data_IF_713856553740
#
_entry.id   IF_713856553740
#
_cell.length_a   1.000
_cell.length_b   1.000
_cell.length_c   1.000
_cell.angle_alpha   90.00
_cell.angle_beta   90.00
_cell.angle_gamma   90.00
#
_symmetry.space_group_name_H-M   'P 1'
#
loop_
_entity.id
_entity.type
_entity.pdbx_description
1 polymer ?
#
# COMPACT_ATOMS: atom_id res chain seq x y z
N UNK A 1 -12.34 4.24 20.71
CA UNK A 1 -11.08 3.43 21.58
C UNK A 1 -10.47 1.98 20.68
N UNK A 2 -9.23 1.80 20.49
CA UNK A 2 -8.92 1.16 19.63
C UNK A 2 -8.40 -0.54 20.51
N UNK A 3 -8.39 -2.04 19.92
CA UNK A 3 -7.98 -2.82 21.05
C UNK A 3 -6.86 -2.84 21.02
N UNK A 4 -6.12 -3.23 21.91
CA UNK A 4 -4.64 -3.15 22.31
C UNK A 4 -4.10 -4.11 20.92
N UNK A 5 -2.63 -3.60 20.99
CA UNK A 5 -1.74 -4.49 19.61
C UNK A 5 -1.45 -5.85 20.06
N UNK A 6 -2.70 -6.47 20.44
CA UNK A 6 -2.00 -8.16 20.59
C UNK A 6 -2.38 -9.12 19.68
N UNK A 7 -1.38 -10.51 19.56
CA UNK A 7 -1.61 -10.73 19.20
C UNK A 7 -1.83 -12.53 19.48
N UNK A 8 -2.88 -13.13 19.46
CA UNK A 8 -3.32 -14.46 20.45
C UNK A 8 -4.20 -15.58 19.31
N UNK A 9 -3.93 -16.79 19.57
CA UNK A 9 -4.85 -17.47 19.26
C UNK A 9 -6.22 -17.26 20.11
N UNK A 10 -6.29 -17.09 21.39
CA UNK A 10 -7.78 -16.96 21.95
C UNK A 10 -8.40 -15.78 21.27
N UNK A 11 -7.84 -14.80 21.30
CA UNK A 11 -8.53 -13.53 20.59
C UNK A 11 -8.48 -12.81 19.36
N UNK A 12 -7.53 -13.58 18.50
CA UNK A 12 -7.21 -12.90 17.13
C UNK A 12 -6.00 -12.07 17.28
N UNK A 13 -6.14 -11.10 16.58
CA UNK A 13 -4.97 -10.03 15.89
C UNK A 13 -6.18 -8.68 16.54
N UNK A 14 -5.77 -7.86 17.11
CA UNK A 14 -6.18 -6.24 17.47
C UNK A 14 -7.94 -6.78 18.18
N UNK A 15 -8.22 -8.43 19.01
CA UNK A 15 -9.61 -8.73 19.16
C UNK A 15 -9.83 -9.35 17.65
N UNK A 16 -9.84 -9.36 16.89
CA UNK A 16 -10.20 -9.60 15.70
C UNK A 16 -10.10 -11.08 15.62
N UNK A 17 -10.74 -12.07 15.69
CA UNK A 17 -10.57 -13.91 15.29
C UNK A 17 -10.46 -14.00 13.58
N UNK A 18 -9.76 -14.74 13.00
CA UNK A 18 -10.32 -15.99 11.85
C UNK A 18 -11.65 -16.32 12.12
N UNK A 19 -12.04 -15.65 10.69
CA UNK A 19 -13.40 -16.26 10.30
C UNK A 19 -14.40 -14.87 10.89
N UNK A 20 -13.86 -13.61 10.90
CA UNK A 20 -14.45 -12.48 11.09
C UNK A 20 -15.03 -12.14 10.09
N UNK A 21 -16.10 -11.19 9.83
CA UNK A 21 -16.92 -10.47 8.71
C UNK A 21 -15.24 -8.99 8.78
N UNK A 22 -15.82 -8.81 7.32
CA UNK A 22 -15.21 -7.17 7.36
C UNK A 22 -15.70 -6.20 8.00
N UNK A 23 -17.26 -6.50 8.38
CA UNK A 23 -18.12 -5.74 9.30
C UNK A 23 -17.67 -5.49 10.55
N UNK A 24 -17.62 -6.49 10.92
CA UNK A 24 -16.99 -7.04 12.46
C UNK A 24 -15.88 -6.56 12.59
N UNK A 25 -14.79 -6.19 11.83
CA UNK A 25 -13.58 -5.72 11.87
C UNK A 25 -13.73 -4.03 11.34
N UNK A 26 -14.34 -3.58 10.36
CA UNK A 26 -14.65 -2.23 10.27
C UNK A 26 -15.08 -1.68 11.82
N UNK A 27 -16.04 -2.52 12.36
CA UNK A 27 -17.03 -1.84 13.98
C UNK A 27 -15.69 -1.70 14.70
N UNK A 28 -14.81 -2.28 15.12
CA UNK A 28 -14.14 -2.38 15.93
C UNK A 28 -12.34 -1.31 15.56
N UNK A 29 -11.96 -1.63 14.36
CA UNK A 29 -11.22 -1.12 13.93
C UNK A 29 -11.22 -0.02 13.30
N UNK A 30 -12.12 0.33 12.67
CA UNK A 30 -12.75 1.96 11.93
C UNK A 30 -12.49 1.28 10.36
N UNK A 31 -12.62 2.54 9.31
CA UNK A 31 -11.89 2.44 7.83
C UNK A 31 -10.51 1.91 7.42
N UNK A 32 -10.51 1.00 6.93
CA UNK A 32 -8.91 0.09 6.87
C UNK A 32 -8.24 1.74 6.01
N UNK A 33 -6.72 1.89 6.04
CA UNK A 33 -6.09 2.78 5.34
C UNK A 33 -5.95 2.56 4.00
N UNK A 34 -6.18 1.57 3.61
CA UNK A 34 -6.27 0.63 2.03
C UNK A 34 -6.73 -0.58 1.91
N UNK A 35 -7.68 -0.72 0.90
CA UNK A 35 -8.21 -1.59 0.49
C UNK A 35 -7.66 -2.06 -1.02
N UNK A 36 -7.25 -3.51 -1.16
CA UNK A 36 -6.84 -4.11 -2.13
C UNK A 36 -7.65 -4.85 -2.88
N UNK A 37 -8.20 -5.22 -3.75
CA UNK A 37 -9.18 -6.25 -4.41
C UNK A 37 -7.69 -6.93 -5.45
N UNK A 38 -7.67 -8.45 -5.23
CA UNK A 38 -6.87 -9.48 -5.72
C UNK A 38 -7.56 -9.97 -6.88
N UNK A 39 -6.65 -10.58 -7.79
CA UNK A 39 -7.36 -11.25 -8.74
C UNK A 39 -8.46 -12.39 -8.65
N UNK A 40 -8.21 -13.21 -7.57
CA UNK A 40 -9.07 -14.16 -7.40
C UNK A 40 -10.16 -13.59 -6.16
N UNK A 41 -10.39 -12.46 -6.50
CA UNK A 41 -11.73 -11.74 -5.73
C UNK A 41 -11.78 -11.37 -4.37
N UNK A 42 -10.56 -12.10 -3.46
CA UNK A 42 -9.84 -11.95 -2.04
C UNK A 42 -9.46 -10.22 -2.24
N UNK A 43 -9.80 -9.98 -0.95
CA UNK A 43 -9.60 -8.42 -0.59
C UNK A 43 -8.48 -8.37 0.59
N UNK A 44 -7.36 -7.49 0.71
CA UNK A 44 -6.79 -7.04 1.84
C UNK A 44 -6.78 -5.80 2.06
N UNK A 45 -7.17 -5.71 3.54
CA UNK A 45 -7.40 -4.26 3.87
C UNK A 45 -5.98 -4.29 5.02
N UNK A 46 -5.51 -3.02 4.59
CA UNK A 46 -4.45 -2.45 5.27
C UNK A 46 -4.95 -1.75 6.58
N UNK A 47 -4.44 -1.92 7.96
CA UNK A 47 -4.56 -1.32 9.12
C UNK A 47 -3.30 -0.11 9.27
N UNK A 48 -2.97 1.14 9.02
CA UNK A 48 -1.84 1.96 9.10
C UNK A 48 -0.66 1.00 8.49
N UNK A 49 0.81 1.30 8.04
CA UNK A 49 1.43 0.59 7.36
C UNK A 49 1.98 -0.71 7.15
N UNK A 50 1.63 -1.64 8.33
CA UNK A 50 2.24 -3.37 8.85
C UNK A 50 1.19 -3.50 9.13
N UNK A 51 0.07 -3.22 8.76
CA UNK A 51 -1.07 -4.85 9.66
C UNK A 51 -2.37 -4.85 8.07
N UNK A 52 -2.35 -6.21 8.00
CA UNK A 52 -2.55 -6.62 6.75
C UNK A 52 -3.84 -7.64 7.12
N UNK A 53 -5.17 -7.77 6.98
CA UNK A 53 -5.84 -8.52 6.57
C UNK A 53 -6.53 -9.22 5.25
N UNK A 54 -6.48 -10.09 5.09
CA UNK A 54 -6.85 -10.93 3.65
C UNK A 54 -8.56 -12.28 4.67
N UNK A 55 -9.05 -11.32 3.40
CA UNK A 55 -10.59 -11.78 3.34
C UNK A 55 -10.43 -12.43 1.67
N UNK A 56 -11.38 -13.83 2.27
CA UNK A 56 -12.32 -14.56 1.33
C UNK A 56 -13.47 -15.01 1.41
N UNK A 57 -14.71 -14.45 0.53
CA UNK A 57 -15.66 -14.36 0.71
C UNK A 57 -16.34 -13.87 1.65
N UNK A 58 -15.76 -12.85 2.42
CA UNK A 58 -16.12 -12.08 3.53
C UNK A 58 -16.27 -12.99 5.20
N UNK A 59 -14.60 -13.50 4.85
CA UNK A 59 -14.43 -14.02 6.05
C UNK A 59 -12.96 -14.01 6.02
N UNK A 60 -12.47 -13.38 7.57
CA UNK A 60 -10.90 -13.24 7.46
C UNK A 60 -10.09 -14.27 7.24
N UNK A 61 -9.06 -14.75 6.59
CA UNK A 61 -8.58 -15.58 6.72
C UNK A 61 -7.01 -15.88 7.03
N UNK A 62 -6.36 -14.85 6.65
CA UNK A 62 -4.75 -14.46 7.59
C UNK A 62 -4.87 -12.59 7.97
N UNK A 63 -4.43 -12.86 8.42
CA UNK A 63 -3.47 -11.47 9.25
C UNK A 63 -1.82 -11.72 9.25
N UNK A 64 -1.17 -10.28 8.61
CA UNK A 64 0.25 -10.66 8.50
C UNK A 64 0.72 -9.04 9.10
N UNK A 65 1.88 -8.69 9.51
CA UNK A 65 2.86 -7.52 9.95
C UNK A 65 3.58 -7.00 8.71
N UNK A 66 3.18 -7.98 7.40
CA UNK A 66 4.00 -7.49 6.18
C UNK A 66 2.97 -7.89 4.69
N UNK A 67 3.21 -7.10 4.01
CA UNK A 67 2.76 -7.34 2.77
C UNK A 67 3.67 -7.41 1.16
N UNK A 68 4.10 -8.24 0.96
CA UNK A 68 5.37 -8.13 0.28
C UNK A 68 4.58 -7.42 -1.13
N UNK A 69 3.31 -7.35 -1.60
CA UNK A 69 2.45 -6.65 -2.72
C UNK A 69 3.25 -4.96 -3.52
N UNK A 70 3.05 -4.62 -1.98
CA UNK A 70 3.54 -3.29 -1.77
C UNK A 70 4.98 -2.72 -2.02
N UNK A 71 5.53 -2.05 -3.25
CA UNK A 71 6.85 -1.87 -2.42
C UNK A 71 7.49 -0.44 -1.45
N UNK A 72 8.39 -0.18 -1.10
CA UNK A 72 8.55 1.20 -0.32
C UNK A 72 7.83 2.25 -0.38
N UNK A 73 7.83 2.27 -1.77
CA UNK A 73 6.77 3.68 -2.17
C UNK A 73 5.27 3.92 -2.19
N UNK A 74 5.01 2.56 -2.39
CA UNK A 74 3.43 2.41 -2.18
C UNK A 74 3.23 1.89 -0.34
N UNK A 75 4.12 1.65 0.55
CA UNK A 75 3.85 1.31 1.64
C UNK A 75 4.24 2.87 2.39
N UNK A 76 5.26 4.32 2.07
CA UNK A 76 5.53 5.48 2.36
C UNK A 76 3.79 6.35 1.86
N UNK A 77 3.03 5.59 0.98
CA UNK A 77 2.00 6.70 0.25
C UNK A 77 0.87 6.27 1.41
N UNK A 78 0.83 5.02 2.17
CA UNK A 78 -0.21 4.71 3.31
C UNK A 78 -0.12 6.09 3.94
N UNK A 79 -1.56 6.96 4.69
CA UNK A 79 -1.20 7.41 5.85
C UNK A 79 -0.98 7.28 7.28
N UNK A 80 -0.05 7.92 7.83
CA UNK A 80 0.23 7.45 9.61
C UNK A 80 -1.02 7.68 10.23
N UNK A 81 -1.30 6.05 11.02
CA UNK A 81 -2.49 6.42 11.80
C UNK A 81 -1.51 5.90 13.39
N UNK A 82 -2.07 6.87 14.44
CA UNK A 82 -2.24 6.24 15.39
C UNK A 82 -2.79 4.95 16.04
N UNK A 83 -2.59 4.37 16.79
CA UNK A 83 -2.60 3.27 17.06
C UNK A 83 -2.48 2.22 16.25
N UNK A 84 -1.58 2.50 15.10
CA UNK A 84 -1.18 1.04 13.80
C UNK A 84 0.14 1.53 14.06
N UNK A 85 0.50 3.02 13.47
CA UNK A 85 1.98 2.92 13.32
C UNK A 85 2.93 3.16 14.18
N UNK A 86 2.71 3.35 15.41
CA UNK A 86 3.19 3.58 16.74
C UNK A 86 3.36 2.49 17.88
N UNK A 87 2.19 1.61 17.99
CA UNK A 87 2.15 0.82 18.86
C UNK A 87 2.97 -0.78 18.52
N UNK A 88 4.08 -0.45 19.30
CA UNK A 88 4.76 -2.52 19.04
C UNK A 88 3.84 -3.19 19.83
N UNK A 89 3.24 -4.37 18.50
CA UNK A 89 2.32 -5.25 19.39
C UNK A 89 3.17 -6.07 19.83
N UNK A 90 2.04 -7.01 20.68
CA UNK A 90 2.43 -7.87 21.19
C UNK A 90 2.16 -9.63 21.12
N UNK A 91 2.80 -10.36 21.44
CA UNK A 91 2.62 -11.76 21.42
C UNK A 91 2.26 -12.56 22.62
N UNK A 92 0.66 -12.96 22.94
CA UNK A 92 0.02 -13.30 23.88
C UNK A 92 0.03 -11.75 24.86
N UNK A 93 0.16 -10.59 25.30
CA UNK A 93 0.37 -9.46 25.70
C UNK A 93 2.05 -9.47 26.44
N UNK A 94 2.59 -10.45 26.03
CA UNK A 94 4.05 -10.44 26.95
C UNK A 94 5.50 -10.47 25.92
N UNK A 95 5.52 -11.13 24.52
CA UNK A 95 6.37 -10.47 23.86
C UNK A 95 5.91 -9.55 22.92
N UNK A 96 7.05 -8.70 23.07
CA UNK A 96 6.70 -7.62 22.16
C UNK A 96 7.91 -8.03 20.88
N UNK A 97 7.31 -7.12 19.93
CA UNK A 97 7.75 -7.33 18.71
C UNK A 97 9.17 -6.67 18.71
N UNK A 98 9.87 -6.53 17.59
CA UNK A 98 11.56 -6.09 17.44
C UNK A 98 12.88 -5.76 18.51
N UNK A 99 12.15 -6.05 19.78
CA UNK A 99 12.75 -6.36 20.98
C UNK A 99 13.37 -7.55 21.78
N UNK A 100 12.32 -8.75 21.42
CA UNK A 100 12.11 -9.90 21.90
C UNK A 100 12.97 -11.04 20.60
N UNK A 101 14.47 -11.60 21.74
CA UNK A 101 15.37 -12.52 20.29
C UNK A 101 14.42 -13.53 20.74
N UNK A 102 14.99 -14.83 19.52
CA UNK A 102 14.52 -16.03 19.09
C UNK A 102 14.05 -17.26 20.38
N UNK A 103 15.50 -16.79 21.16
CA UNK A 103 15.76 -17.54 22.21
C UNK A 103 14.52 -17.29 23.69
N UNK A 104 14.50 -16.10 23.67
CA UNK A 104 13.27 -15.43 24.66
C UNK A 104 11.76 -16.00 24.05
N UNK A 105 11.45 -15.58 22.89
CA UNK A 105 10.50 -15.85 22.13
C UNK A 105 10.00 -17.49 22.33
N UNK A 106 10.21 -18.13 22.28
CA UNK A 106 11.14 -19.81 22.67
C UNK A 106 10.81 -20.18 23.43
N UNK A 107 11.08 -19.55 24.53
CA UNK A 107 11.12 -20.10 25.57
C UNK A 107 9.77 -19.90 26.30
N UNK A 108 9.08 -18.10 26.01
CA UNK A 108 8.23 -17.94 26.09
C UNK A 108 6.68 -19.18 25.83
N UNK A 109 6.80 -19.87 24.65
CA UNK A 109 6.27 -20.39 24.44
C UNK A 109 6.38 -21.90 24.23
N UNK A 110 6.84 -22.30 25.42
CA UNK A 110 6.96 -23.41 25.53
C UNK A 110 6.09 -24.76 25.57
N UNK A 111 5.32 -23.90 26.38
CA UNK A 111 3.58 -25.00 26.33
C UNK A 111 3.03 -25.42 24.79
N UNK A 112 3.43 -24.64 23.76
CA UNK A 112 3.15 -24.84 22.54
C UNK A 112 3.62 -25.72 21.87
N UNK A 113 3.13 -26.56 21.00
CA UNK A 113 3.95 -27.44 19.75
C UNK A 113 4.72 -26.76 18.67
N UNK A 114 5.71 -26.61 19.02
CA UNK A 114 6.35 -25.57 18.05
C UNK A 114 7.61 -25.93 16.99
N UNK A 115 7.04 -25.70 16.03
CA UNK A 115 8.20 -25.87 14.77
C UNK A 115 9.40 -24.72 14.69
N UNK A 116 10.30 -24.89 14.61
CA UNK A 116 11.32 -23.47 14.40
C UNK A 116 12.83 -23.97 13.29
N UNK A 117 13.16 -22.90 12.88
CA UNK A 117 14.53 -22.86 12.06
C UNK A 117 15.13 -21.90 12.64
N UNK A 118 15.90 -21.15 11.95
CA UNK A 118 17.17 -20.30 12.27
C UNK A 118 16.43 -18.62 12.35
N UNK A 119 15.39 -18.83 11.50
CA UNK A 119 14.57 -17.57 11.29
C UNK A 119 12.90 -17.53 11.48
N UNK A 120 12.51 -18.33 11.77
CA UNK A 120 10.95 -18.88 11.83
C UNK A 120 10.97 -19.70 13.16
N UNK A 121 9.58 -19.29 13.41
CA UNK A 121 8.67 -20.33 14.71
C UNK A 121 7.54 -20.40 14.80
N UNK A 122 7.21 -21.65 13.93
CA UNK A 122 5.78 -22.27 13.42
C UNK A 122 5.29 -22.55 14.56
N UNK A 123 3.73 -22.40 14.81
CA UNK A 123 2.82 -22.37 16.11
C UNK A 123 1.38 -23.15 15.22
N UNK A 124 1.23 -24.68 15.74
CA UNK A 124 0.18 -24.97 15.10
C UNK A 124 -0.77 -24.93 16.20
N UNK A 125 -2.29 -24.57 16.14
CA UNK A 125 -2.91 -25.11 17.09
C UNK A 125 -4.68 -25.31 16.49
N UNK A 126 -5.23 -26.17 16.71
CA UNK A 126 -6.73 -26.52 16.08
C UNK A 126 -6.34 -26.15 14.32
N UNK A 127 -7.26 -25.17 13.65
CA UNK A 127 -7.63 -24.81 13.31
C UNK A 127 -6.28 -23.42 12.23
N UNK A 128 -5.79 -23.12 13.46
CA UNK A 128 -4.89 -22.00 12.85
C UNK A 128 -3.19 -22.09 13.09
N UNK A 129 -2.96 -21.48 12.22
CA UNK A 129 -1.01 -21.69 12.47
C UNK A 129 -1.01 -19.96 12.44
N UNK A 130 -0.30 -19.72 13.26
CA UNK A 130 0.78 -18.63 13.77
C UNK A 130 2.62 -19.03 12.95
N UNK A 131 2.63 -17.86 12.41
CA UNK A 131 4.23 -17.66 11.75
C UNK A 131 4.36 -16.59 12.98
N UNK A 132 5.95 -16.99 13.18
CA UNK A 132 6.51 -15.29 13.47
C UNK A 132 8.02 -15.81 12.84
N UNK A 133 8.37 -14.57 12.52
CA UNK A 133 10.08 -14.94 11.70
C UNK A 133 10.61 -13.39 12.09
N UNK A 134 12.12 -13.73 12.18
CA UNK A 134 12.70 -13.23 13.07
C UNK A 134 13.89 -12.97 11.55
N UNK A 135 14.86 -11.48 11.62
CA UNK A 135 15.80 -10.83 11.36
C UNK A 135 16.79 -10.68 12.25
N UNK A 136 18.29 -10.52 11.24
CA UNK A 136 19.49 -10.41 11.94
C UNK A 136 19.42 -8.95 11.91
N UNK A 137 19.45 -8.21 13.52
CA UNK A 137 20.44 -6.85 13.64
C UNK A 137 21.76 -7.10 14.39
N UNK A 138 22.78 -6.22 13.39
CA UNK A 138 23.67 -5.86 13.92
C UNK A 138 23.58 -5.00 14.91
N UNK A 139 23.81 -4.89 15.98
CA UNK A 139 24.00 -3.52 16.88
C UNK A 139 25.29 -3.11 17.03
N UNK A 140 25.35 -1.68 16.92
CA UNK A 140 26.84 -1.12 17.02
C UNK A 140 27.57 -2.09 18.26
N UNK A 141 27.59 -2.03 19.50
CA UNK A 141 27.30 -2.63 20.21
C UNK A 141 27.64 -3.63 20.97
N UNK A 142 27.87 -5.08 19.88
CA UNK A 142 27.82 -6.12 19.90
C UNK A 142 28.56 -6.92 18.79
N UNK A 143 29.64 -7.61 18.92
CA UNK A 143 30.46 -8.03 17.67
C UNK A 143 29.23 -9.26 16.69
N UNK A 144 28.40 -9.70 17.07
CA UNK A 144 27.53 -10.69 16.84
C UNK A 144 26.05 -9.99 16.45
N UNK A 145 25.56 -10.47 15.24
CA UNK A 145 24.13 -10.15 14.89
C UNK A 145 23.18 -11.19 15.96
N UNK A 146 22.00 -10.34 16.54
CA UNK A 146 21.36 -10.55 17.16
C UNK A 146 19.78 -10.73 16.29
N UNK A 147 19.02 -11.98 16.74
CA UNK A 147 18.09 -12.44 15.69
C UNK A 147 16.79 -11.87 16.79
N UNK A 148 16.27 -11.16 15.97
CA UNK A 148 15.02 -10.11 16.47
C UNK A 148 13.69 -10.71 15.81
N UNK A 149 12.53 -10.64 16.79
CA UNK A 149 11.38 -11.15 16.07
C UNK A 149 10.89 -10.19 15.59
N UNK A 150 10.85 -10.01 13.93
CA UNK A 150 10.01 -9.21 13.45
C UNK A 150 8.65 -8.80 12.93
N UNK A 151 8.38 -10.01 12.32
CA UNK A 151 7.14 -10.23 11.58
C UNK A 151 6.23 -11.09 12.20
N UNK A 152 4.92 -11.18 11.91
CA UNK A 152 3.88 -12.45 12.27
C UNK A 152 2.91 -12.61 11.10
N UNK A 153 2.66 -13.82 10.56
CA UNK A 153 1.41 -14.38 10.25
C UNK A 153 0.18 -15.13 10.67
N UNK A 154 -0.57 -14.63 10.93
CA UNK A 154 -1.19 -15.68 12.03
C UNK A 154 -2.75 -15.86 10.26
N UNK A 155 -3.07 -17.23 10.36
CA UNK A 155 -3.89 -17.84 9.28
C UNK A 155 -4.39 -19.04 9.51
N UNK A 156 -5.60 -19.18 9.09
CA UNK A 156 -6.73 -20.59 8.74
C UNK A 156 -5.53 -21.67 8.21
N UNK A 157 -5.61 -22.96 8.73
CA UNK A 157 -4.66 -23.83 8.36
C UNK A 157 -5.16 -24.87 7.26
N UNK A 158 -6.24 -24.29 6.88
CA UNK A 158 -6.72 -24.39 5.75
C UNK A 158 -6.56 -23.95 4.29
N UNK A 159 -6.59 -22.47 5.19
CA UNK A 159 -6.10 -21.22 3.85
C UNK A 159 -4.87 -21.50 3.69
N UNK A 160 -4.59 -21.93 2.31
CA UNK A 160 -3.33 -22.09 1.42
C UNK A 160 -3.61 -20.33 0.63
N UNK A 161 -2.60 -19.28 1.02
CA UNK A 161 -2.46 -18.37 0.43
C UNK A 161 -1.87 -18.89 -1.11
N UNK A 162 -2.63 -18.61 -2.36
CA UNK A 162 -2.22 -18.26 -3.51
C UNK A 162 -1.57 -17.01 -3.57
N UNK A 163 -1.33 -17.17 -4.90
CA UNK A 163 -0.19 -16.09 -5.37
C UNK A 163 -0.93 -14.96 -5.15
N UNK A 164 -0.52 -13.96 -4.83
CA UNK A 164 -1.63 -12.70 -4.72
C UNK A 164 -1.13 -12.06 -5.53
N UNK A 165 -1.84 -11.23 -6.42
CA UNK A 165 -1.70 -10.87 -7.84
C UNK A 165 -3.25 -9.76 -7.98
N UNK A 166 -2.23 -8.74 -7.82
CA UNK A 166 -3.74 -7.41 -8.56
C UNK A 166 -3.78 -7.73 -9.97
N UNK A 167 -5.33 -6.76 -9.69
CA UNK A 167 -5.46 -6.78 -11.57
C UNK A 167 -4.83 -5.88 -12.19
N UNK A 168 -4.44 -6.40 -13.20
CA UNK A 168 -3.65 -5.14 -13.98
C UNK A 168 -4.53 -4.83 -15.28
N UNK A 169 -4.38 -3.32 -15.79
CA UNK A 169 -5.24 -2.70 -16.57
C UNK A 169 -5.26 -3.14 -17.73
N UNK A 170 -6.22 -3.40 -18.17
CA UNK A 170 -6.36 -3.87 -19.59
C UNK A 170 -6.08 -2.54 -20.88
N UNK A 171 -5.32 -2.84 -21.78
CA UNK A 171 -4.99 -1.91 -22.84
C UNK A 171 -6.43 -0.63 -23.16
N UNK A 172 -7.19 -0.99 -23.20
CA UNK A 172 -8.73 -0.36 -23.22
C UNK A 172 -9.14 0.75 -22.03
N UNK A 173 -8.87 0.06 -21.13
CA UNK A 173 -8.43 0.73 -19.25
C UNK A 173 -7.50 1.63 -19.84
N UNK A 174 -6.54 1.41 -20.29
CA UNK A 174 -5.16 2.01 -19.70
C UNK A 174 -5.11 3.62 -21.06
N UNK A 175 -5.81 2.90 -21.93
CA UNK A 175 -6.95 3.82 -23.24
C UNK A 175 -7.50 5.22 -22.84
N UNK A 176 -8.66 4.45 -22.05
CA UNK A 176 -9.54 5.21 -21.69
C UNK A 176 -8.93 6.00 -20.55
N UNK A 177 -8.29 5.42 -19.89
CA UNK A 177 -7.90 6.60 -18.66
C UNK A 177 -7.24 7.56 -19.07
N UNK A 178 -6.49 7.41 -19.79
CA UNK A 178 -4.66 8.71 -20.01
C UNK A 178 -6.03 9.74 -21.07
N UNK A 179 -6.79 9.28 -21.86
CA UNK A 179 -7.56 10.02 -22.31
C UNK A 179 -8.23 11.17 -21.77
N UNK A 180 -9.33 10.53 -20.40
CA UNK A 180 -9.31 11.45 -19.59
C UNK A 180 -8.40 12.51 -18.72
N UNK A 181 -7.25 11.88 -18.42
CA UNK A 181 -5.97 12.62 -17.90
C UNK A 181 -5.00 13.85 -18.63
N UNK A 182 -5.73 13.41 -19.49
CA UNK A 182 -4.42 14.42 -20.87
C UNK A 182 -4.86 16.14 -20.09
N UNK A 183 -3.83 16.63 -20.85
CA UNK A 183 -4.27 18.12 -20.59
C UNK A 183 -5.08 19.05 -21.00
N UNK A 184 -5.26 18.44 -22.39
CA UNK A 184 -6.20 19.42 -23.61
C UNK A 184 -7.12 18.65 -23.21
N UNK A 185 -7.92 17.51 -22.47
CA UNK A 185 -8.99 17.01 -22.19
C UNK A 185 -10.02 17.84 -21.35
N UNK A 186 -11.23 18.32 -21.69
CA UNK A 186 -11.80 19.73 -21.48
C UNK A 186 -13.24 18.99 -20.42
N UNK A 187 -13.43 17.77 -20.23
CA UNK A 187 -14.61 16.62 -20.06
C UNK A 187 -13.53 15.91 -18.49
N UNK A 188 -14.47 16.87 -17.59
CA UNK A 188 -13.57 15.87 -16.20
C UNK A 188 -14.43 14.54 -15.81
N UNK A 189 -12.98 13.43 -15.95
CA UNK A 189 -13.63 11.88 -15.64
C UNK A 189 -14.77 12.03 -13.96
N UNK A 190 -15.59 11.88 -14.05
CA UNK A 190 -16.36 11.15 -13.02
C UNK A 190 -15.69 9.82 -12.19
N UNK A 191 -16.50 9.97 -11.05
CA UNK A 191 -16.49 8.58 -10.17
C UNK A 191 -16.94 7.84 -10.29
N UNK A 192 -18.48 7.52 -10.96
CA UNK A 192 -19.18 6.60 -11.16
C UNK A 192 -18.91 6.16 -13.00
N UNK A 193 -18.09 7.35 -13.38
CA UNK A 193 -17.54 6.59 -15.35
C UNK A 193 -16.50 6.06 -14.85
N UNK A 194 -15.13 6.13 -13.71
CA UNK A 194 -14.70 5.24 -13.25
C UNK A 194 -14.51 4.00 -12.88
N UNK A 195 -15.23 4.06 -11.94
CA UNK A 195 -15.71 2.76 -11.58
C UNK A 195 -16.49 1.57 -12.43
N UNK A 196 -17.43 2.03 -13.39
CA UNK A 196 -17.84 1.42 -14.58
C UNK A 196 -17.00 0.88 -15.18
N UNK A 197 -16.04 1.62 -15.69
CA UNK A 197 -14.63 1.55 -16.95
C UNK A 197 -13.36 0.27 -16.13
N UNK A 198 -13.38 0.99 -14.73
CA UNK A 198 -12.23 0.04 -13.76
C UNK A 198 -13.20 -0.03 -12.38
N UNK A 199 -13.81 -1.49 -12.49
CA UNK A 199 -14.47 -1.75 -11.23
C UNK A 199 -13.13 -2.26 -10.54
N UNK A 200 -11.92 -2.40 -10.73
CA UNK A 200 -10.96 -2.89 -10.07
C UNK A 200 -9.92 -1.95 -9.76
N UNK A 201 -10.73 -0.70 -8.65
CA UNK A 201 -9.89 0.34 -8.14
C UNK A 201 -9.82 0.44 -7.02
N UNK A 202 -9.00 0.60 -6.52
CA UNK A 202 -8.21 0.82 -4.87
C UNK A 202 -8.67 1.60 -4.23
N UNK A 203 -8.99 1.47 -3.24
CA UNK A 203 -9.28 2.67 -1.96
C UNK A 203 -8.14 2.78 -1.47
N UNK A 204 -7.35 4.27 -1.37
CA UNK A 204 -5.96 4.47 -0.21
C UNK A 204 -6.02 5.71 -0.02
N UNK A 205 -6.07 6.22 0.89
CA UNK A 205 -5.79 7.48 2.38
C UNK A 205 -4.41 7.28 2.16
N UNK A 206 -3.74 8.76 2.00
CA UNK A 206 -2.45 9.22 1.65
C UNK A 206 -2.34 9.77 3.56
N UNK A 207 -1.12 9.83 3.73
CA UNK A 207 -0.60 10.34 4.48
C UNK A 207 -1.01 11.65 4.97
N UNK A 208 -0.81 12.53 3.71
CA UNK A 208 -0.81 13.79 4.03
C UNK A 208 -2.16 14.26 3.60
N UNK A 209 -3.41 13.76 4.12
CA UNK A 209 -4.71 14.24 3.04
C UNK A 209 -5.90 13.53 4.18
N UNK A 210 -6.84 14.14 4.30
CA UNK A 210 -7.90 14.29 5.21
C UNK A 210 -8.77 13.67 3.67
N UNK A 211 -8.99 13.21 2.54
CA UNK A 211 -9.12 12.80 1.29
C UNK A 211 -8.74 11.75 0.79
N UNK A 212 -10.30 10.64 0.53
CA UNK A 212 -9.59 9.28 -0.12
C UNK A 212 -9.28 9.47 -1.78
N UNK A 213 -8.38 8.82 -1.59
CA UNK A 213 -7.87 8.59 -3.17
C UNK A 213 -8.05 7.42 -3.63
N UNK A 214 -8.58 7.14 -4.86
CA UNK A 214 -8.41 5.83 -5.63
C UNK A 214 -7.13 5.54 -6.75
N UNK A 215 -6.43 4.29 -6.42
CA UNK A 215 -5.17 3.61 -6.60
C UNK A 215 -5.91 3.00 -8.05
N UNK A 216 -5.67 3.51 -8.91
CA UNK A 216 -5.92 3.09 -10.57
C UNK A 216 -4.52 2.35 -11.42
N UNK A 217 -4.73 1.15 -11.74
CA UNK A 217 -3.63 0.26 -12.03
C UNK A 217 -2.38 0.43 -11.01
N UNK A 218 -1.20 0.56 -10.78
CA UNK A 218 -0.01 0.65 -10.10
C UNK A 218 1.03 1.90 -9.85
N UNK A 219 0.28 3.37 -10.20
CA UNK A 219 0.71 4.29 -10.24
C UNK A 219 0.11 5.36 -10.38
N UNK A 220 -1.26 5.35 -10.52
CA UNK A 220 -2.27 6.58 -10.72
C UNK A 220 -3.02 6.44 -9.71
N UNK A 221 -3.18 7.46 -9.17
CA UNK A 221 -3.60 8.14 -7.91
C UNK A 221 -5.09 9.20 -8.64
N UNK A 222 -6.08 8.60 -8.28
CA UNK A 222 -7.03 9.77 -8.07
C UNK A 222 -8.03 10.34 -7.24
N UNK A 223 -8.05 12.02 -7.09
CA UNK A 223 -9.00 12.29 -5.59
C UNK A 223 -10.06 12.89 -6.60
N UNK A 224 -11.39 12.78 -5.96
CA UNK A 224 -12.74 13.49 -6.76
C UNK A 224 -12.92 14.18 -5.27
N UNK A 225 -13.84 15.36 -5.78
CA UNK A 225 -14.20 16.09 -5.02
C UNK A 225 -15.94 15.89 -5.64
N UNK A 226 -16.83 15.10 -4.36
CA UNK A 226 -18.16 14.87 -4.74
C UNK A 226 -18.13 13.35 -5.33
N UNK A 227 -18.18 14.19 -6.65
CA UNK A 227 -18.02 12.98 -7.65
C UNK A 227 -17.37 13.38 -9.03
N UNK A 228 -16.79 14.34 -8.91
CA UNK A 228 -15.85 15.20 -10.20
C UNK A 228 -14.09 15.10 -9.80
N UNK A 229 -13.17 14.72 -10.77
CA UNK A 229 -12.23 15.00 -10.70
C UNK A 229 -11.74 15.93 -10.21
N UNK A 230 -11.05 15.97 -9.05
CA UNK A 230 -10.35 16.99 -8.53
C UNK A 230 -8.63 17.03 -8.63
N UNK A 231 -7.94 15.97 -8.60
CA UNK A 231 -6.48 15.47 -8.21
C UNK A 231 -6.47 14.63 -9.08
N UNK A 232 -4.49 14.28 -9.82
CA UNK A 232 -4.31 12.82 -10.18
C UNK A 232 -2.99 13.34 -10.12
N UNK A 233 -2.53 11.75 -9.27
CA UNK A 233 -1.12 11.95 -8.71
C UNK A 233 -0.63 10.96 -9.92
N UNK A 234 0.30 10.75 -10.35
CA UNK A 234 0.91 10.18 -11.67
C UNK A 234 2.62 9.83 -11.09
N UNK A 235 2.58 8.78 -10.69
CA UNK A 235 4.61 8.26 -9.80
C UNK A 235 5.29 6.92 -10.49
N UNK A 236 6.02 6.32 -9.76
CA UNK A 236 6.68 5.28 -9.60
C UNK A 236 5.63 4.23 -9.16
N UNK A 237 5.99 3.49 -9.50
CA UNK A 237 4.69 2.30 -9.11
C UNK A 237 4.90 2.31 -7.75
N UNK A 238 3.57 1.37 -7.40
CA UNK A 238 3.03 1.18 -5.92
C UNK A 238 3.60 -0.19 -5.23
N UNK A 239 3.61 -1.31 -6.81
CA UNK A 239 3.79 -2.67 -6.57
C UNK A 239 4.92 -3.10 -7.33
N UNK A 240 5.21 -4.18 -5.84
CA UNK A 240 6.32 -5.14 -6.41
C UNK A 240 6.66 -5.64 -7.77
N UNK A 241 5.37 -6.18 -8.14
CA UNK A 241 5.62 -6.87 -9.32
C UNK A 241 5.08 -6.02 -10.73
N UNK A 242 5.72 -4.49 -10.41
CA UNK A 242 5.80 -3.97 -11.33
C UNK A 242 6.56 -3.74 -12.52
N UNK A 243 6.45 -3.36 -13.77
CA UNK A 243 7.38 -3.15 -14.68
C UNK A 243 7.94 -1.70 -14.89
N UNK A 244 9.37 -1.11 -14.41
CA UNK A 244 9.93 -0.13 -14.49
C UNK A 244 9.37 0.59 -15.47
N UNK A 245 9.34 0.29 -16.78
CA UNK A 245 9.17 1.50 -17.56
C UNK A 245 7.18 2.18 -18.02
N UNK A 246 7.09 1.53 -16.69
CA UNK A 246 5.12 1.98 -16.73
C UNK A 246 4.88 3.49 -16.90
N UNK A 247 5.51 3.94 -15.73
CA UNK A 247 5.57 5.46 -15.90
C UNK A 247 6.08 6.36 -16.70
N UNK A 248 7.19 6.21 -17.56
CA UNK A 248 7.82 6.09 -18.91
C UNK A 248 6.27 6.42 -20.24
N UNK A 249 5.56 5.24 -19.86
CA UNK A 249 4.91 5.05 -20.82
C UNK A 249 3.70 5.83 -20.26
N UNK A 250 3.23 6.08 -19.39
CA UNK A 250 2.16 7.03 -19.10
C UNK A 250 2.53 8.14 -19.33
N UNK A 251 3.65 8.74 -19.20
CA UNK A 251 3.77 10.45 -19.48
C UNK A 251 3.81 10.10 -21.01
N UNK A 252 3.86 9.43 -22.14
CA UNK A 252 3.97 9.29 -23.47
C UNK A 252 2.40 9.87 -23.60
N UNK A 253 1.63 8.36 -23.06
CA UNK A 253 0.31 8.37 -23.35
C UNK A 253 -0.69 9.59 -22.63
N UNK A 254 -0.22 10.45 -21.97
CA UNK A 254 -0.79 11.59 -21.37
C UNK A 254 -0.12 12.88 -22.91
N UNK A 255 0.77 12.75 -23.64
CA UNK A 255 1.47 13.56 -24.92
C UNK A 255 2.49 14.28 -24.08
N UNK A 256 3.05 14.28 -23.20
CA UNK A 256 3.91 15.12 -22.22
C UNK A 256 5.00 14.78 -22.37
N UNK A 257 6.54 15.69 -22.56
CA UNK A 257 8.08 15.73 -23.01
C UNK A 257 8.02 14.19 -21.67
N UNK A 258 9.18 13.91 -21.52
CA UNK A 258 9.47 12.87 -20.48
C UNK A 258 11.05 13.61 -20.32
N UNK A 259 11.41 14.81 -20.50
CA UNK A 259 12.85 15.09 -20.18
C UNK A 259 12.23 17.03 -20.01
N UNK A 260 13.02 17.55 -18.84
CA UNK A 260 12.73 18.65 -18.63
C UNK A 260 12.49 20.04 -19.65
N UNK A 261 14.03 20.10 -20.45
CA UNK A 261 14.08 20.66 -21.64
C UNK A 261 12.65 20.18 -22.51
N UNK A 262 11.90 19.22 -22.39
CA UNK A 262 11.31 19.41 -23.59
C UNK A 262 9.71 20.14 -22.86
N UNK A 263 9.33 19.53 -21.83
CA UNK A 263 8.41 19.91 -21.17
C UNK A 263 8.50 21.89 -20.98
N UNK A 264 9.26 22.25 -20.89
CA UNK A 264 9.77 24.18 -21.22
C UNK A 264 9.58 24.41 -22.75
N UNK A 265 10.17 23.66 -23.25
CA UNK A 265 9.53 23.69 -24.87
C UNK A 265 8.30 23.80 -25.38
N UNK A 266 7.37 22.77 -24.50
CA UNK A 266 6.00 22.74 -24.96
C UNK A 266 5.12 23.51 -24.20
N UNK A 267 5.49 24.74 -22.71
CA UNK A 267 5.11 25.19 -22.37
C UNK A 267 5.42 26.51 -21.74
N UNK A 268 6.19 27.31 -23.05
CA UNK A 268 7.31 28.58 -22.74
C UNK A 268 6.91 29.54 -21.48
N UNK A 269 5.56 29.64 -21.40
CA UNK A 269 5.18 30.19 -20.02
C UNK A 269 5.26 29.54 -18.49
N UNK A 270 5.81 28.48 -18.48
CA UNK A 270 6.02 27.10 -17.20
C UNK A 270 7.01 27.53 -16.48
N UNK A 271 6.78 27.49 -14.84
CA UNK A 271 8.07 28.27 -14.32
C UNK A 271 8.57 27.22 -13.66
N UNK A 272 9.91 27.52 -13.73
CA UNK A 272 10.89 26.56 -13.66
C UNK A 272 11.57 26.58 -12.34
N UNK A 273 11.35 25.67 -11.31
CA UNK A 273 11.70 25.59 -9.89
C UNK A 273 12.81 24.81 -9.61
N UNK A 274 13.77 24.64 -10.18
CA UNK A 274 15.38 23.83 -10.41
C UNK A 274 14.35 22.37 -10.57
N UNK A 275 14.18 21.77 -9.43
CA UNK A 275 13.68 19.83 -9.58
C UNK A 275 12.32 19.86 -10.11
N UNK A 276 11.88 21.37 -10.33
CA UNK A 276 10.27 21.33 -11.03
C UNK A 276 10.09 22.12 -11.72
N UNK A 277 8.99 21.47 -12.16
CA UNK A 277 8.08 22.67 -12.94
C UNK A 277 6.52 23.03 -12.74
N UNK A 278 6.46 24.23 -12.79
CA UNK A 278 4.56 24.71 -12.47
C UNK A 278 3.93 24.66 -14.01
N UNK A 279 3.07 24.05 -14.28
CA UNK A 279 2.38 24.67 -15.36
C UNK A 279 0.71 25.16 -15.08
N UNK A 280 0.63 26.23 -15.18
CA UNK A 280 -0.82 26.74 -14.86
C UNK A 280 -1.56 27.31 -16.36
N UNK A 281 -2.76 26.46 -16.40
CA UNK A 281 -4.19 26.65 -17.75
C UNK A 281 -5.40 27.18 -17.06
N UNK A 282 -6.08 26.92 -17.93
CA UNK A 282 -7.53 27.43 -17.72
C UNK A 282 -8.15 26.60 -16.72
N UNK A 283 -7.76 25.06 -16.94
CA UNK A 283 -8.66 24.24 -15.96
C UNK A 283 -7.84 23.12 -15.38
N UNK A 284 -6.28 23.67 -15.76
CA UNK A 284 -5.41 22.65 -14.59
C UNK A 284 -4.53 23.71 -13.91
N UNK A 285 -3.97 22.93 -13.43
CA UNK A 285 -2.16 22.86 -12.81
C UNK A 285 -1.53 21.84 -12.87
N UNK A 286 -0.58 21.59 -13.75
CA UNK A 286 0.84 20.95 -13.28
C UNK A 286 1.39 20.99 -12.92
N UNK A 287 2.29 20.18 -12.00
CA UNK A 287 3.39 20.07 -11.00
C UNK A 287 4.09 18.56 -11.72
N UNK A 288 5.18 19.15 -12.36
CA UNK A 288 5.96 17.89 -12.81
C UNK A 288 7.65 18.25 -12.14
N UNK A 289 7.78 16.84 -11.91
CA UNK A 289 9.10 16.66 -10.83
C UNK A 289 10.06 15.34 -11.38
N UNK A 290 11.85 16.35 -11.98
CA UNK A 290 12.77 15.74 -12.25
C UNK A 290 14.11 15.17 -11.56
N UNK A 291 14.52 14.39 -11.71
CA UNK A 291 15.46 13.58 -11.08
C UNK A 291 16.52 14.60 -10.48
N UNK A 292 16.81 15.68 -11.15
CA UNK A 292 18.05 16.77 -11.23
C UNK A 292 17.20 18.07 -11.47
N UNK A 293 17.90 18.92 -11.45
CA UNK A 293 17.74 20.50 -11.87
C UNK A 293 18.32 20.75 -13.60
N UNK A 294 19.12 19.68 -13.48
CA UNK A 294 19.74 19.24 -15.12
C UNK A 294 18.49 19.49 -16.42
N UNK A 295 18.66 19.93 -17.73
CA UNK A 295 18.23 20.29 -18.21
C UNK A 295 17.26 19.02 -19.29
N UNK A 296 18.14 17.72 -19.44
CA UNK A 296 18.18 16.45 -19.42
C UNK A 296 17.44 15.24 -18.99
N UNK A 297 16.94 16.15 -17.50
CA UNK A 297 16.36 15.08 -16.52
C UNK A 297 15.45 14.69 -16.58
N UNK A 298 14.86 13.39 -16.52
CA UNK A 298 14.10 12.70 -16.05
C UNK A 298 12.86 12.86 -15.60
N UNK A 299 11.67 13.04 -16.05
CA UNK A 299 10.41 13.43 -15.04
C UNK A 299 10.41 12.36 -14.31
N UNK A 300 9.66 12.14 -12.79
CA UNK A 300 9.85 10.79 -12.29
C UNK A 300 8.08 10.94 -11.39
N UNK A 301 7.54 12.11 -11.52
CA UNK A 301 6.50 12.93 -10.45
C UNK A 301 5.70 13.62 -11.34
N UNK A 302 4.23 13.59 -11.97
CA UNK A 302 3.20 14.19 -11.84
C UNK A 302 1.92 14.41 -11.32
N UNK A 303 1.79 15.86 -11.02
CA UNK A 303 0.81 16.00 -10.07
C UNK A 303 -0.27 16.80 -10.75
N UNK A 304 -1.55 17.04 -10.90
CA UNK A 304 -2.36 17.63 -11.75
C UNK A 304 -3.69 18.01 -10.56
N UNK A 305 -4.05 19.36 -11.05
CA UNK A 305 -5.11 19.71 -10.05
C UNK A 305 -5.96 20.32 -11.08
N UNK A 306 -7.47 20.38 -11.49
CA UNK A 306 -8.81 20.30 -12.13
C UNK A 306 -9.03 21.17 -11.63
N UNK A 307 -9.73 22.77 -12.22
CA UNK A 307 -10.82 23.39 -11.90
C UNK A 307 -12.01 23.56 -12.71
#
# INVERSE_FOLDING_TARGET
>A
VLPAANISFATGVYDIKLGASTAQTAEKLGPPSITLTLLNHEQIWGYGRNLWFTYSADRLKSVSSELSLLNSAGQNSIGYRDGFDDIEWQLEGIIAAHNSPIEQVRDSLSLYDIKESSDQIVITQKQQRLILQFDDFHPTTKDKPVTLLTHFTLTDNEYEAKKQALPQLTSEQEQWLYKHLQPNNVELMTLPNLLKQIPQTNKINIASDEKQWWLVGNHVLLQFDDIELSQAHISEPFFTDSKSDSFSLSVKSLQLPQDKQGMLALYEDAIDNNDAIDILREHFNLIAKFESEEDDAVIYDLFFTYY
#
